data_IF_430816901464
#
_entry.id   IF_430816901464
#
_cell.length_a   1.000
_cell.length_b   1.000
_cell.length_c   1.000
_cell.angle_alpha   90.00
_cell.angle_beta   90.00
_cell.angle_gamma   90.00
#
_symmetry.space_group_name_H-M   'P 1'
#
loop_
_entity.id
_entity.type
_entity.pdbx_description
1 polymer ?
#
# COMPACT_ATOMS: atom_id res chain seq x y z
N UNK A 1 -12.98 -2.00 28.11
CA UNK A 1 -12.67 -0.61 28.06
C UNK A 1 -14.20 -0.11 27.43
N UNK A 2 -14.60 1.21 27.63
CA UNK A 2 -15.65 1.86 26.83
C UNK A 2 -15.63 2.60 26.02
N UNK A 3 -16.15 3.14 25.31
CA UNK A 3 -16.25 4.17 24.03
C UNK A 3 -15.60 5.57 24.30
N UNK A 4 -15.53 5.73 25.82
CA UNK A 4 -14.72 7.19 26.03
C UNK A 4 -13.16 6.75 26.64
N UNK A 5 -13.14 5.43 26.96
CA UNK A 5 -11.77 5.04 27.81
C UNK A 5 -11.16 4.83 26.17
N UNK A 6 -11.69 4.88 25.03
CA UNK A 6 -11.02 3.98 24.13
C UNK A 6 -10.77 5.34 23.58
N UNK A 7 -11.67 6.28 23.22
CA UNK A 7 -11.07 7.99 22.77
C UNK A 7 -9.94 8.66 23.46
N UNK A 8 -10.07 8.51 24.61
CA UNK A 8 -9.18 9.22 25.52
C UNK A 8 -7.51 8.68 24.91
N UNK A 9 -7.71 7.01 25.15
CA UNK A 9 -6.34 6.22 24.56
C UNK A 9 -5.70 6.69 23.23
N UNK A 10 -6.72 6.92 22.20
CA UNK A 10 -6.30 7.02 21.16
C UNK A 10 -5.66 8.52 20.89
N UNK A 11 -6.51 9.58 21.29
CA UNK A 11 -5.86 10.72 21.35
C UNK A 11 -4.35 11.38 22.52
N UNK A 12 -4.33 10.51 23.73
CA UNK A 12 -2.65 10.09 23.91
C UNK A 12 -1.74 9.44 23.11
N UNK A 13 -2.48 8.33 22.37
CA UNK A 13 -1.20 7.91 21.26
C UNK A 13 -0.98 8.86 20.39
N UNK A 14 -2.07 9.64 19.79
CA UNK A 14 -1.39 10.71 18.47
C UNK A 14 -1.03 12.03 19.15
N UNK A 15 -0.41 12.42 20.57
CA UNK A 15 -0.37 13.43 21.55
C UNK A 15 1.12 12.72 21.68
N UNK A 16 1.68 11.26 21.66
CA UNK A 16 2.67 10.63 21.76
C UNK A 16 3.22 10.67 20.32
N UNK A 17 2.78 10.97 19.50
CA UNK A 17 3.41 11.10 18.03
C UNK A 17 3.84 9.48 17.56
N UNK A 18 3.54 8.47 18.58
CA UNK A 18 3.58 6.90 18.16
C UNK A 18 2.74 6.32 17.20
N UNK A 19 2.94 6.35 16.18
CA UNK A 19 2.11 6.14 15.19
C UNK A 19 1.95 4.19 14.95
N UNK A 20 3.09 4.01 15.69
CA UNK A 20 2.75 2.31 15.24
C UNK A 20 2.46 1.45 16.65
N UNK A 21 2.23 2.50 17.88
CA UNK A 21 1.43 1.64 18.86
C UNK A 21 0.21 1.79 18.80
N UNK A 22 -0.20 3.22 17.47
CA UNK A 22 -1.51 3.78 17.77
C UNK A 22 -2.10 2.77 16.74
N UNK A 23 -1.40 2.39 15.40
CA UNK A 23 -1.96 1.67 14.48
C UNK A 23 -2.31 0.33 14.86
N UNK A 24 -1.38 -0.38 15.60
CA UNK A 24 -1.51 -1.80 16.47
C UNK A 24 -3.13 -1.59 17.59
N UNK A 25 -2.97 -0.58 18.69
CA UNK A 25 -4.00 -0.27 19.86
C UNK A 25 -5.50 -0.16 18.66
N UNK A 26 -4.81 0.26 17.82
CA UNK A 26 -6.69 0.64 17.33
C UNK A 26 -7.02 -0.65 16.34
N UNK A 27 -6.16 -1.33 15.68
CA UNK A 27 -6.10 -3.18 15.06
C UNK A 27 -6.72 -3.81 15.90
N UNK A 28 -6.14 -3.86 17.77
CA UNK A 28 -6.69 -4.60 18.44
C UNK A 28 -7.86 -4.26 19.13
N UNK A 29 -8.46 -2.77 19.16
CA UNK A 29 -9.56 -2.75 19.48
C UNK A 29 -10.37 -2.15 18.25
N UNK A 30 -10.48 -2.29 16.74
CA UNK A 30 -11.30 -2.38 15.75
C UNK A 30 -12.43 -2.68 15.84
N UNK A 31 -12.62 -3.73 16.21
CA UNK A 31 -14.39 -4.48 16.40
C UNK A 31 -15.20 -3.71 17.75
N UNK A 32 -14.11 -2.82 18.65
CA UNK A 32 -15.16 -2.06 19.36
C UNK A 32 -15.10 -0.45 19.12
N UNK A 33 -14.87 -0.01 18.18
CA UNK A 33 -15.38 1.13 17.54
C UNK A 33 -16.89 1.76 16.86
N UNK A 34 -17.18 2.66 16.57
CA UNK A 34 -18.42 2.21 16.11
C UNK A 34 -18.15 2.47 14.83
N UNK A 35 -19.43 1.31 14.29
CA UNK A 35 -19.57 0.67 13.07
C UNK A 35 -19.03 2.21 11.85
N UNK A 36 -19.73 3.07 11.80
CA UNK A 36 -18.74 4.42 10.68
C UNK A 36 -17.08 4.31 10.50
N UNK A 37 -16.91 4.67 12.20
CA UNK A 37 -15.18 4.67 12.24
C UNK A 37 -14.64 3.90 11.50
N UNK A 38 -15.41 2.54 11.74
CA UNK A 38 -14.97 0.55 11.04
C UNK A 38 -14.45 1.35 9.95
N UNK A 39 -15.29 1.47 9.06
CA UNK A 39 -15.76 1.69 7.50
C UNK A 39 -14.91 2.92 6.99
N UNK A 40 -14.37 3.99 7.77
CA UNK A 40 -13.47 5.53 7.74
C UNK A 40 -12.12 4.88 7.68
N UNK A 41 -12.08 3.70 8.64
CA UNK A 41 -10.53 3.27 8.70
C UNK A 41 -10.19 2.28 7.74
N UNK A 42 -10.93 1.39 7.44
CA UNK A 42 -10.77 0.53 6.38
C UNK A 42 -10.76 1.02 5.02
N UNK A 43 -11.34 2.10 4.90
CA UNK A 43 -11.24 2.78 3.41
C UNK A 43 -9.79 3.23 3.41
N UNK A 44 -9.69 3.98 4.53
CA UNK A 44 -8.01 4.53 4.80
C UNK A 44 -7.06 4.09 4.50
N UNK A 45 -7.08 2.69 5.23
CA UNK A 45 -6.08 1.42 5.15
C UNK A 45 -5.46 0.80 3.79
N UNK A 46 -7.05 0.98 3.08
CA UNK A 46 -6.90 0.08 1.70
C UNK A 46 -6.36 1.06 0.63
N UNK A 47 -6.72 2.43 0.80
CA UNK A 47 -6.58 3.56 0.08
C UNK A 47 -4.84 4.10 0.31
N UNK A 48 -4.06 3.41 1.48
CA UNK A 48 -2.62 3.40 1.24
C UNK A 48 -1.86 2.27 1.10
N UNK A 49 -2.84 0.73 1.48
CA UNK A 49 -2.31 0.53 0.53
C UNK A 49 -2.20 0.44 -0.74
N UNK A 50 -3.29 1.07 -1.37
CA UNK A 50 -3.46 0.87 -3.09
C UNK A 50 -2.57 1.91 -3.93
N UNK A 51 -1.89 2.92 -2.66
CA UNK A 51 -1.24 3.96 -2.77
C UNK A 51 0.47 3.68 -3.02
N UNK A 52 0.45 2.89 -2.09
CA UNK A 52 1.71 2.35 -2.12
C UNK A 52 2.04 1.02 -2.60
N UNK A 53 1.03 0.39 -3.40
CA UNK A 53 0.89 -0.70 -4.67
C UNK A 53 1.20 0.47 -5.78
N UNK A 54 0.58 1.16 -6.39
CA UNK A 54 0.78 2.58 -7.17
C UNK A 54 2.24 3.09 -7.44
N UNK A 55 3.34 2.99 -6.20
CA UNK A 55 4.00 3.41 -6.00
C UNK A 55 5.17 2.08 -6.27
N UNK A 56 4.75 0.99 -6.20
CA UNK A 56 5.49 0.02 -6.43
C UNK A 56 6.18 -0.13 -7.40
N UNK A 57 7.67 0.84 -7.80
CA UNK A 57 8.46 1.00 -8.66
C UNK A 57 9.01 -0.57 -9.18
N UNK A 58 8.31 -1.55 -8.22
CA UNK A 58 8.75 -3.08 -9.07
C UNK A 58 8.08 -3.55 -10.03
N UNK A 59 6.68 -2.89 -10.40
CA UNK A 59 6.34 -3.20 -11.23
C UNK A 59 6.38 -2.75 -12.66
N UNK A 60 6.98 -1.12 -12.44
CA UNK A 60 7.13 -0.03 -13.27
C UNK A 60 8.79 -0.70 -13.89
N UNK A 61 9.52 -1.08 -12.84
CA UNK A 61 10.87 -1.75 -13.53
C UNK A 61 10.85 -2.39 -14.32
N UNK A 62 10.46 -3.84 -13.61
CA UNK A 62 9.71 -5.13 -14.32
C UNK A 62 8.86 -4.90 -16.01
N UNK A 63 8.06 -3.92 -15.85
CA UNK A 63 7.62 -3.62 -17.10
C UNK A 63 8.24 -3.15 -18.28
N UNK A 64 9.71 -2.10 -17.72
CA UNK A 64 10.60 -1.51 -18.19
C UNK A 64 11.47 -2.45 -19.08
N UNK A 65 11.67 -3.29 -17.98
CA UNK A 65 12.94 -4.56 -18.23
C UNK A 65 12.38 -5.54 -19.56
N UNK A 66 10.93 -6.03 -19.39
CA UNK A 66 10.02 -6.61 -20.06
C UNK A 66 10.23 -5.80 -21.33
N UNK A 67 9.92 -5.19 -21.75
CA UNK A 67 10.07 -3.88 -22.98
C UNK A 67 11.42 -3.75 -23.52
N UNK A 68 12.59 -3.43 -23.06
CA UNK A 68 14.00 -3.85 -23.27
C UNK A 68 14.27 -5.04 -23.81
N UNK A 69 13.56 -6.03 -23.45
CA UNK A 69 14.10 -6.99 -23.80
C UNK A 69 13.32 -8.01 -25.02
N UNK A 70 11.51 -7.03 -24.85
CA UNK A 70 11.36 -7.62 -26.52
C UNK A 70 11.73 -6.29 -28.05
N UNK A 71 12.58 -5.46 -27.55
CA UNK A 71 13.11 -4.55 -28.49
C UNK A 71 14.46 -5.05 -29.35
N UNK A 72 15.37 -5.63 -27.94
CA UNK A 72 16.64 -6.56 -28.51
C UNK A 72 16.05 -8.00 -29.20
N UNK A 73 14.96 -8.86 -28.86
CA UNK A 73 14.41 -9.82 -29.68
C UNK A 73 13.99 -9.10 -30.83
N UNK A 74 13.50 -7.71 -31.23
CA UNK A 74 12.88 -7.70 -32.38
C UNK A 74 14.15 -7.30 -33.17
N UNK A 75 15.42 -6.45 -32.48
CA UNK A 75 16.20 -6.23 -33.40
C UNK A 75 16.91 -7.57 -34.00
N UNK A 76 17.58 -8.63 -33.42
CA UNK A 76 17.59 -9.84 -33.46
C UNK A 76 17.08 -10.85 -34.39
N UNK A 77 15.89 -10.62 -34.35
CA UNK A 77 15.07 -10.99 -35.27
C UNK A 77 15.09 -10.14 -36.54
N UNK A 78 15.46 -8.91 -37.04
CA UNK A 78 15.19 -8.04 -38.09
C UNK A 78 17.46 -8.28 -38.60
N UNK A 79 18.16 -8.38 -37.79
CA UNK A 79 19.04 -8.76 -38.14
C UNK A 79 19.31 -10.39 -38.56
N UNK A 80 18.67 -11.44 -38.21
CA UNK A 80 18.44 -12.92 -38.81
C UNK A 80 17.73 -12.68 -40.03
N UNK A 81 16.96 -11.86 -40.52
CA UNK A 81 16.06 -11.90 -41.60
C UNK A 81 17.04 -11.12 -42.87
N UNK A 82 17.53 -10.04 -42.44
CA UNK A 82 18.86 -9.19 -43.15
C UNK A 82 20.16 -10.04 -43.87
N UNK A 83 20.27 -11.40 -42.93
CA UNK A 83 21.09 -12.46 -43.34
C UNK A 83 20.88 -13.09 -44.40
N UNK A 84 19.74 -13.38 -45.10
CA UNK A 84 19.47 -14.49 -45.63
C UNK A 84 18.86 -13.69 -47.56
#
# INVERSE_FOLDING_TARGET
MTKDELRIAIDRLVEAGDEKMLERFVLDNFAKLPEDAQKEMLFAFYADALEKEADSAVISTIQKEGLDALEKLEGIKIALQEKH
#
